data_IF_721336414624
#
_entry.id   IF_721336414624
#
_cell.length_a   1.000
_cell.length_b   1.000
_cell.length_c   1.000
_cell.angle_alpha   90.00
_cell.angle_beta   90.00
_cell.angle_gamma   90.00
#
_symmetry.space_group_name_H-M   'P 1'
#
loop_
_entity.id
_entity.type
_entity.pdbx_description
1 polymer ?
#
# COMPACT_ATOMS: atom_id res chain seq x y z
N UNK A 1 9.33 -0.91 5.80
CA UNK A 1 8.96 -2.18 4.65
C UNK A 1 10.28 -2.58 4.49
N UNK A 2 10.50 -3.83 4.58
CA UNK A 2 12.20 -4.49 3.94
C UNK A 2 12.24 -4.58 2.12
N UNK A 3 12.86 -4.13 1.68
CA UNK A 3 13.33 -3.89 0.72
C UNK A 3 12.68 -5.16 -0.49
N UNK A 4 13.08 -5.87 -0.32
CA UNK A 4 12.86 -7.56 -0.88
C UNK A 4 11.16 -7.53 -1.08
N UNK A 5 10.59 -6.85 -0.36
CA UNK A 5 8.76 -7.17 -0.28
C UNK A 5 8.18 -5.55 -1.38
N UNK A 6 9.00 -5.05 -1.28
CA UNK A 6 8.88 -3.84 -2.09
C UNK A 6 8.88 -4.00 -3.42
N UNK A 7 9.81 -4.83 -4.04
CA UNK A 7 9.92 -5.39 -5.60
C UNK A 7 9.00 -6.12 -6.16
N UNK A 8 8.65 -7.32 -5.47
CA UNK A 8 7.57 -8.12 -5.18
C UNK A 8 6.27 -7.97 -5.44
N UNK A 9 5.65 -6.80 -4.61
CA UNK A 9 4.51 -5.63 -4.91
C UNK A 9 4.28 -4.79 -6.14
N UNK A 10 5.29 -4.70 -6.93
CA UNK A 10 5.56 -4.16 -8.00
C UNK A 10 5.47 -4.98 -9.60
N UNK A 11 5.47 -6.68 -9.41
CA UNK A 11 5.69 -7.07 -10.15
C UNK A 11 7.09 -7.17 -11.37
N UNK A 12 8.14 -6.56 -10.58
CA UNK A 12 9.24 -6.20 -11.49
C UNK A 12 9.84 -6.72 -10.67
N UNK A 13 11.03 -7.69 -11.61
CA UNK A 13 12.38 -7.98 -11.27
C UNK A 13 12.90 -7.24 -10.64
N UNK A 14 13.95 -6.26 -9.71
CA UNK A 14 15.07 -5.69 -9.66
C UNK A 14 15.98 -5.30 -10.73
N UNK A 15 15.98 -6.07 -11.51
CA UNK A 15 16.86 -6.27 -12.09
C UNK A 15 16.46 -5.33 -13.91
N UNK A 16 15.26 -5.67 -13.97
CA UNK A 16 14.43 -5.31 -15.12
C UNK A 16 13.86 -3.62 -14.52
N UNK A 17 13.62 -3.19 -12.99
CA UNK A 17 12.99 -2.11 -12.80
C UNK A 17 14.65 -1.51 -12.97
N UNK A 18 15.58 -1.72 -12.47
CA UNK A 18 16.97 -0.99 -12.75
C UNK A 18 17.19 -0.71 -14.15
N UNK A 19 17.10 -1.68 -15.66
CA UNK A 19 17.44 -1.27 -17.08
C UNK A 19 16.18 -0.40 -17.52
N UNK A 20 15.00 -0.74 -17.05
CA UNK A 20 13.90 0.32 -17.59
C UNK A 20 13.53 0.95 -17.34
N UNK A 21 13.54 1.75 -15.78
CA UNK A 21 13.10 2.69 -15.38
C UNK A 21 14.35 3.78 -14.49
N UNK A 22 15.38 2.86 -13.55
CA UNK A 22 16.36 3.30 -13.13
C UNK A 22 17.45 4.29 -13.53
N UNK A 23 17.97 3.50 -14.39
CA UNK A 23 18.84 3.41 -15.48
C UNK A 23 18.39 4.75 -16.30
N UNK A 24 17.54 4.88 -17.18
CA UNK A 24 16.98 6.23 -18.51
C UNK A 24 16.45 6.87 -17.42
N UNK A 25 16.12 7.02 -15.78
CA UNK A 25 15.68 8.40 -15.33
C UNK A 25 16.94 8.88 -14.86
N UNK A 26 18.03 7.95 -14.28
CA UNK A 26 19.37 8.28 -13.87
C UNK A 26 20.26 9.05 -15.17
N UNK A 27 20.41 8.90 -16.32
CA UNK A 27 21.17 8.91 -17.05
C UNK A 27 20.34 10.40 -17.82
N UNK A 28 19.17 10.47 -18.05
CA UNK A 28 18.22 11.77 -17.98
C UNK A 28 18.71 12.71 -17.17
N UNK A 29 18.92 12.69 -15.83
CA UNK A 29 19.14 13.63 -14.98
C UNK A 29 20.52 13.83 -15.10
N UNK A 30 21.91 13.02 -15.24
CA UNK A 30 22.81 14.00 -15.71
C UNK A 30 22.78 14.23 -17.27
N UNK A 31 22.25 14.00 -18.56
CA UNK A 31 22.37 14.59 -19.57
C UNK A 31 21.70 16.05 -19.44
N UNK A 32 20.69 16.04 -18.69
CA UNK A 32 19.94 17.61 -18.50
C UNK A 32 20.89 18.22 -17.33
N UNK A 33 21.43 17.88 -16.80
CA UNK A 33 22.59 18.67 -15.95
C UNK A 33 23.59 19.09 -16.73
N UNK A 34 24.25 18.28 -17.90
CA UNK A 34 25.17 18.36 -18.91
C UNK A 34 24.79 19.69 -19.54
N UNK A 35 23.28 19.92 -20.57
CA UNK A 35 22.81 20.96 -21.59
C UNK A 35 22.56 22.22 -20.26
N UNK A 36 22.24 21.94 -19.39
CA UNK A 36 22.43 23.10 -18.78
C UNK A 36 23.77 23.81 -18.55
N UNK A 37 24.91 23.05 -18.00
CA UNK A 37 26.21 23.42 -17.78
C UNK A 37 27.02 24.17 -19.53
N UNK A 38 26.59 23.60 -20.36
CA UNK A 38 26.75 23.76 -21.95
C UNK A 38 26.14 24.84 -22.48
N UNK A 39 24.87 25.04 -22.69
CA UNK A 39 24.08 26.15 -23.15
C UNK A 39 23.65 27.42 -21.89
N UNK A 40 23.78 27.42 -20.98
CA UNK A 40 23.90 28.51 -19.59
C UNK A 40 25.00 28.26 -19.09
N UNK A 41 26.18 28.68 -19.44
CA UNK A 41 27.43 28.74 -18.32
C UNK A 41 27.51 30.36 -17.88
N UNK A 42 26.78 31.29 -18.24
CA UNK A 42 26.78 32.73 -17.35
C UNK A 42 26.03 32.91 -16.12
N UNK A 43 24.45 31.71 -16.50
CA UNK A 43 23.33 32.01 -15.60
C UNK A 43 23.98 30.94 -14.43
N UNK A 44 25.17 30.06 -14.67
CA UNK A 44 25.37 29.07 -13.48
C UNK A 44 26.74 29.37 -13.04
N UNK A 45 27.58 30.36 -12.69
CA UNK A 45 28.46 31.07 -12.52
C UNK A 45 28.62 31.37 -10.87
N UNK A 46 29.46 31.13 -9.76
CA UNK A 46 29.74 31.21 -8.14
C UNK A 46 28.76 30.07 -7.82
N UNK A 47 28.28 30.74 -6.58
CA UNK A 47 27.65 29.85 -5.74
C UNK A 47 25.85 28.99 -6.01
N UNK A 48 25.51 29.41 -7.33
CA UNK A 48 24.55 28.99 -8.40
C UNK A 48 25.21 27.48 -8.68
N UNK A 49 26.27 27.71 -9.09
CA UNK A 49 26.40 26.20 -9.69
C UNK A 49 26.06 25.04 -9.46
N UNK A 50 25.65 25.05 -7.80
CA UNK A 50 24.98 23.60 -7.24
C UNK A 50 23.16 23.58 -7.48
N UNK A 51 22.88 24.61 -8.82
CA UNK A 51 21.20 24.28 -8.75
C UNK A 51 21.09 23.19 -10.06
N UNK A 52 22.33 23.09 -10.89
CA UNK A 52 22.50 21.99 -12.28
C UNK A 52 22.65 20.83 -11.15
N UNK A 53 23.71 20.65 -10.59
CA UNK A 53 24.17 19.24 -10.27
C UNK A 53 23.04 18.94 -9.31
N UNK A 54 22.11 19.72 -8.67
CA UNK A 54 20.91 18.74 -7.69
C UNK A 54 20.28 17.81 -8.56
N UNK A 55 19.77 18.52 -10.19
CA UNK A 55 19.05 17.54 -10.53
C UNK A 55 19.48 16.11 -10.94
N UNK A 56 20.13 15.86 -10.66
CA UNK A 56 20.91 14.46 -10.99
C UNK A 56 20.95 13.37 -9.38
N UNK A 57 20.96 14.41 -8.60
CA UNK A 57 20.54 13.97 -7.07
C UNK A 57 19.26 13.56 -7.00
N UNK A 58 18.33 14.13 -7.53
CA UNK A 58 17.19 13.84 -7.25
C UNK A 58 16.83 13.26 -8.22
N UNK A 59 17.41 12.78 -9.38
CA UNK A 59 16.83 11.76 -10.18
C UNK A 59 17.13 10.43 -9.57
N UNK A 60 18.00 10.08 -8.88
CA UNK A 60 18.62 9.05 -7.89
C UNK A 60 17.92 8.89 -6.94
N UNK A 61 17.65 10.21 -5.85
CA UNK A 61 16.91 9.85 -5.11
C UNK A 61 15.16 9.91 -5.39
N UNK A 62 14.74 10.24 -6.01
CA UNK A 62 13.15 9.77 -6.83
C UNK A 62 13.01 8.13 -7.30
N UNK A 63 13.91 7.83 -8.16
CA UNK A 63 14.63 6.30 -8.39
C UNK A 63 14.57 5.31 -7.34
N UNK A 64 15.18 5.53 -6.47
CA UNK A 64 15.23 4.44 -5.35
C UNK A 64 14.16 4.96 -3.83
N UNK A 65 13.49 5.88 -3.84
CA UNK A 65 11.85 6.00 -3.09
C UNK A 65 10.83 5.52 -3.64
N UNK A 66 10.96 5.89 -5.34
CA UNK A 66 9.55 5.41 -6.10
C UNK A 66 9.30 3.81 -5.98
N UNK A 67 10.17 3.02 -5.65
CA UNK A 67 9.41 1.38 -5.42
C UNK A 67 9.10 1.49 -4.44
N UNK A 68 9.02 2.17 -2.95
CA UNK A 68 8.61 2.23 -1.47
C UNK A 68 7.66 2.73 -1.48
N UNK A 69 7.36 3.75 -2.09
CA UNK A 69 6.08 4.70 -2.31
C UNK A 69 4.86 3.93 -2.60
N UNK A 70 5.29 3.38 -3.98
CA UNK A 70 4.51 2.69 -4.93
C UNK A 70 4.00 1.32 -4.30
N UNK A 71 4.74 0.52 -3.11
CA UNK A 71 4.54 -0.41 -2.27
C UNK A 71 3.70 -0.42 -0.83
N UNK A 72 3.88 0.97 -0.36
CA UNK A 72 3.45 1.56 0.08
C UNK A 72 2.31 1.83 0.12
N UNK A 73 1.57 2.75 -0.71
CA UNK A 73 0.41 2.80 -1.95
C UNK A 73 -0.35 1.63 -2.32
N UNK A 74 0.29 0.55 -2.54
CA UNK A 74 -0.67 -0.28 -2.27
C UNK A 74 -1.30 -1.30 -1.04
N UNK A 75 -0.16 -1.64 -0.03
CA UNK A 75 -0.55 -1.57 1.47
C UNK A 75 -1.80 -0.46 1.99
N UNK A 76 -1.36 0.34 1.75
CA UNK A 76 -2.43 1.40 2.16
C UNK A 76 -3.72 1.30 1.42
N UNK A 77 -3.73 0.33 0.25
CA UNK A 77 -5.16 0.73 -0.18
C UNK A 77 -5.90 -1.07 -0.14
N UNK A 78 -4.70 -1.68 0.42
CA UNK A 78 -5.25 -3.11 0.86
C UNK A 78 -5.72 -3.07 2.60
N UNK A 79 -5.06 -1.98 2.97
CA UNK A 79 -5.53 -2.10 4.04
C UNK A 79 -7.23 -1.40 4.35
N UNK A 80 -7.32 -0.18 3.46
CA UNK A 80 -8.65 0.43 3.48
C UNK A 80 -9.99 -0.33 3.04
N UNK A 81 -9.78 -1.31 2.13
CA UNK A 81 -10.68 -2.20 2.14
C UNK A 81 -10.81 -3.70 2.74
N UNK A 82 -9.77 -4.15 3.71
CA UNK A 82 -9.85 -4.75 4.77
C UNK A 82 -11.01 -5.19 5.37
N UNK A 83 -11.76 -4.14 6.17
CA UNK A 83 -12.84 -4.24 6.91
C UNK A 83 -14.06 -4.64 5.83
N UNK A 84 -14.40 -4.25 4.49
CA UNK A 84 -15.21 -4.81 3.73
C UNK A 84 -14.81 -6.08 3.27
N UNK A 85 -14.03 -6.73 2.89
CA UNK A 85 -13.15 -7.78 2.88
C UNK A 85 -13.62 -8.80 3.58
N UNK A 86 -13.14 -8.65 5.02
CA UNK A 86 -13.47 -9.42 5.84
C UNK A 86 -14.83 -9.41 6.66
N UNK A 87 -15.78 -8.90 6.61
CA UNK A 87 -17.32 -8.71 6.53
C UNK A 87 -18.00 -9.34 5.38
N UNK A 88 -17.41 -9.09 4.00
CA UNK A 88 -17.98 -10.37 3.24
C UNK A 88 -18.00 -11.31 3.39
N UNK A 89 -16.20 -11.70 3.73
CA UNK A 89 -16.01 -13.15 4.14
C UNK A 89 -16.91 -14.14 5.03
N UNK A 90 -16.97 -13.09 6.03
CA UNK A 90 -17.61 -13.68 7.42
C UNK A 90 -19.17 -14.11 7.12
N UNK A 91 -20.15 -13.18 6.34
CA UNK A 91 -21.42 -13.01 5.54
C UNK A 91 -21.21 -14.26 4.58
N UNK A 92 -20.38 -14.36 4.01
CA UNK A 92 -20.42 -15.67 2.96
C UNK A 92 -20.14 -17.40 3.87
N UNK A 93 -19.49 -17.14 4.58
CA UNK A 93 -18.88 -18.08 5.97
C UNK A 93 -20.23 -18.47 6.83
N UNK A 94 -21.43 -17.63 6.86
CA UNK A 94 -22.58 -18.24 7.33
C UNK A 94 -23.56 -19.12 6.59
N UNK A 95 -23.11 -18.91 5.52
CA UNK A 95 -24.28 -19.87 4.42
C UNK A 95 -23.28 -20.67 4.57
N UNK A 96 -22.42 -21.96 5.16
CA UNK A 96 -21.68 -22.74 5.54
C UNK A 96 -20.86 -23.10 4.24
N UNK A 97 -20.70 -22.04 3.91
CA UNK A 97 -19.92 -22.42 2.48
C UNK A 97 -18.88 -23.00 2.93
N UNK A 98 -18.01 -23.69 1.69
CA UNK A 98 -16.59 -24.05 1.88
C UNK A 98 -15.48 -23.41 1.95
N UNK A 99 -14.57 -23.99 2.82
CA UNK A 99 -13.60 -22.33 3.14
C UNK A 99 -12.64 -21.82 1.75
N UNK A 100 -12.46 -22.48 0.87
CA UNK A 100 -11.48 -22.41 -0.74
C UNK A 100 -12.89 -21.84 -1.18
N UNK A 101 -14.07 -21.96 -1.54
CA UNK A 101 -15.43 -20.69 -1.91
C UNK A 101 -15.53 -19.45 -1.70
N UNK A 102 -15.27 -19.59 -0.14
CA UNK A 102 -15.20 -18.14 0.41
C UNK A 102 -13.74 -17.58 0.02
N UNK A 103 -12.72 -18.13 -0.30
CA UNK A 103 -11.54 -17.35 -0.86
C UNK A 103 -11.90 -16.71 -2.27
N UNK A 104 -12.40 -17.84 -2.87
CA UNK A 104 -12.96 -17.68 -4.48
C UNK A 104 -13.92 -16.52 -4.79
N UNK A 105 -14.66 -16.79 -3.50
CA UNK A 105 -15.65 -15.02 -3.98
C UNK A 105 -15.09 -13.85 -3.48
N UNK A 106 -14.49 -13.76 -2.42
CA UNK A 106 -14.42 -12.68 -2.43
C UNK A 106 -12.95 -12.54 -3.38
N UNK A 107 -12.33 -13.12 -4.05
CA UNK A 107 -11.09 -12.69 -5.22
C UNK A 107 -11.83 -12.61 -6.22
N UNK A 108 -13.38 -12.94 -6.62
CA UNK A 108 -13.82 -12.34 -7.77
C UNK A 108 -14.13 -10.90 -7.84
N UNK A 109 -14.53 -10.42 -6.41
CA UNK A 109 -14.87 -8.73 -6.00
C UNK A 109 -13.67 -8.06 -6.82
N UNK A 110 -14.13 -6.94 -7.85
CA UNK A 110 -13.29 -6.62 -8.58
C UNK A 110 -13.13 -5.00 -7.32
N UNK A 111 -14.36 -4.62 -6.58
CA UNK A 111 -14.18 -3.32 -5.65
C UNK A 111 -13.12 -3.80 -4.82
N UNK A 112 -12.78 -4.97 -4.61
CA UNK A 112 -11.22 -4.54 -3.68
C UNK A 112 -9.77 -4.97 -4.39
N UNK A 113 -9.71 -4.29 -5.68
CA UNK A 113 -8.85 -4.12 -6.05
C UNK A 113 -7.40 -4.87 -5.89
N UNK A 114 -6.09 -4.13 -5.13
CA UNK A 114 -5.33 -5.66 -5.02
C UNK A 114 -5.00 -6.65 -4.17
N UNK A 115 -6.23 -6.44 -3.22
CA UNK A 115 -6.40 -7.00 -2.32
C UNK A 115 -7.38 -7.95 -3.04
N UNK A 116 -8.05 -8.35 -3.96
CA UNK A 116 -8.69 -9.25 -4.12
C UNK A 116 -7.49 -10.15 -5.46
N UNK A 117 -6.94 -9.47 -5.95
CA UNK A 117 -5.42 -9.89 -6.67
C UNK A 117 -4.66 -10.87 -6.38
N UNK A 118 -4.67 -10.42 -5.05
CA UNK A 118 -3.44 -10.95 -4.11
C UNK A 118 -4.49 -12.60 -3.53
N UNK A 119 -5.70 -12.16 -3.25
CA UNK A 119 -6.48 -13.50 -2.56
C UNK A 119 -6.32 -14.39 -3.75
N UNK A 120 -6.95 -14.37 -5.04
CA UNK A 120 -7.16 -14.62 -6.24
C UNK A 120 -5.36 -15.26 -6.78
N UNK A 121 -4.48 -15.11 -6.45
CA UNK A 121 -3.05 -15.96 -6.17
C UNK A 121 -2.80 -17.31 -4.89
N UNK A 122 -3.77 -16.56 -3.76
CA UNK A 122 -3.99 -17.79 -3.07
C UNK A 122 -4.84 -19.16 -3.49
N UNK A 123 -6.11 -18.72 -4.24
CA UNK A 123 -6.86 -19.28 -4.89
C UNK A 123 -6.26 -20.23 -5.70
N UNK A 124 -5.48 -19.76 -6.61
CA UNK A 124 -5.03 -20.37 -7.52
C UNK A 124 -3.52 -21.15 -7.30
N UNK A 125 -3.16 -20.90 -5.99
CA UNK A 125 -2.40 -21.96 -5.18
C UNK A 125 -3.45 -23.43 -5.35
N UNK A 126 -4.29 -22.91 -4.49
CA UNK A 126 -5.13 -24.08 -4.16
C UNK A 126 -5.33 -24.96 -5.24
N UNK A 127 -6.08 -24.56 -6.38
CA UNK A 127 -6.93 -25.18 -6.96
C UNK A 127 -6.10 -25.85 -7.93
N UNK A 128 -5.20 -24.77 -8.97
CA UNK A 128 -3.91 -25.18 -9.92
C UNK A 128 -2.75 -25.53 -9.48
N UNK A 129 -2.11 -25.55 -8.14
CA UNK A 129 -0.89 -25.86 -7.89
C UNK A 129 -1.57 -26.64 -6.70
N UNK A 130 -2.14 -27.27 -6.30
CA UNK A 130 -2.64 -28.49 -5.24
C UNK A 130 -2.23 -28.10 -3.70
N UNK A 131 -2.13 -26.77 -3.52
CA UNK A 131 -1.49 -26.68 -2.40
C UNK A 131 -2.66 -26.32 -1.03
N UNK A 132 -2.11 -26.47 0.06
CA UNK A 132 -3.13 -26.58 1.30
C UNK A 132 -3.48 -25.02 1.57
N UNK A 133 -4.75 -24.91 1.45
CA UNK A 133 -4.99 -23.41 1.52
C UNK A 133 -4.13 -22.81 2.68
N UNK A 134 -3.80 -23.39 4.05
CA UNK A 134 -2.61 -22.81 5.08
C UNK A 134 -1.77 -22.36 4.11
N UNK A 135 -1.05 -23.27 3.49
CA UNK A 135 0.22 -22.83 2.93
C UNK A 135 -0.02 -21.64 2.00
N UNK A 136 -1.04 -22.00 1.07
CA UNK A 136 -1.34 -20.46 0.30
C UNK A 136 -1.37 -19.02 1.13
N UNK A 137 -2.18 -19.29 2.39
CA UNK A 137 -2.42 -18.05 3.57
C UNK A 137 -0.91 -17.44 3.48
N UNK A 138 0.09 -18.75 3.90
CA UNK A 138 1.40 -18.17 4.30
C UNK A 138 2.68 -17.42 3.23
N UNK A 139 2.33 -18.34 2.17
CA UNK A 139 2.74 -17.68 1.27
C UNK A 139 2.81 -16.40 0.80
N UNK A 140 1.21 -15.90 1.16
CA UNK A 140 0.69 -14.43 0.23
C UNK A 140 1.07 -13.66 1.54
N UNK A 141 0.81 -14.25 2.58
CA UNK A 141 1.49 -13.47 4.06
C UNK A 141 2.89 -12.46 4.08
N UNK A 142 3.70 -13.79 3.64
CA UNK A 142 5.36 -13.22 3.31
C UNK A 142 5.69 -12.07 2.25
N UNK A 143 4.61 -11.65 1.37
CA UNK A 143 4.84 -10.75 0.36
C UNK A 143 4.25 -9.99 0.03
N UNK A 144 2.81 -9.55 0.82
CA UNK A 144 2.05 -8.65 0.82
C UNK A 144 2.65 -7.64 1.42
N UNK A 145 2.57 -6.21 0.77
CA UNK A 145 2.81 -4.86 1.30
C UNK A 145 1.95 -4.52 2.74
N UNK A 146 0.71 -5.39 3.11
CA UNK A 146 -0.35 -4.81 4.10
C UNK A 146 0.36 -5.34 5.21
N UNK A 147 0.43 -4.95 6.50
CA UNK A 147 1.03 -5.37 7.68
C UNK A 147 -0.60 -6.10 8.16
N UNK A 148 -1.50 -5.27 8.18
CA UNK A 148 -2.93 -6.00 8.48
C UNK A 148 -3.63 -7.26 7.78
N UNK A 149 -3.60 -7.05 6.21
CA UNK A 149 -3.66 -8.19 6.01
C UNK A 149 -2.62 -9.61 5.46
N UNK A 150 -1.44 -9.12 6.21
CA UNK A 150 -0.14 -10.24 6.62
C UNK A 150 -0.68 -10.72 7.70
N UNK A 151 -0.99 -10.43 8.61
CA UNK A 151 -1.60 -10.86 10.26
C UNK A 151 -2.92 -11.43 10.44
N UNK A 152 -3.60 -10.92 8.83
CA UNK A 152 -5.27 -11.41 8.51
C UNK A 152 -4.74 -12.99 8.14
N UNK A 153 -4.13 -12.93 7.17
CA UNK A 153 -3.53 -14.54 6.51
C UNK A 153 -2.63 -15.01 7.20
N UNK A 154 -1.95 -15.25 8.50
CA UNK A 154 -1.20 -15.56 9.27
C UNK A 154 -2.18 -16.04 10.22
N UNK A 155 -2.83 -15.36 10.48
CA UNK A 155 -4.11 -15.91 11.70
C UNK A 155 -4.76 -16.90 11.11
N UNK A 156 -5.26 -16.53 9.73
CA UNK A 156 -6.33 -17.55 9.06
C UNK A 156 -5.67 -19.25 8.33
N UNK A 157 -4.61 -19.40 8.42
CA UNK A 157 -3.56 -20.19 7.93
C UNK A 157 -3.70 -20.91 9.42
N UNK A 158 -3.52 -20.40 10.75
CA UNK A 158 -3.46 -20.93 11.74
C UNK A 158 -4.92 -21.73 12.02
N UNK A 159 -6.03 -20.75 12.06
CA UNK A 159 -7.24 -21.48 12.22
C UNK A 159 -7.77 -22.24 11.54
N UNK A 160 -7.17 -22.69 10.03
CA UNK A 160 -7.22 -23.59 8.98
C UNK A 160 -6.27 -24.91 9.40
N UNK A 161 -5.04 -24.53 10.24
CA UNK A 161 -4.33 -25.90 10.69
C UNK A 161 -5.56 -26.13 11.83
N UNK A 162 -5.76 -25.96 12.63
CA UNK A 162 -5.93 -26.14 13.67
C UNK A 162 -7.31 -26.51 13.63
N UNK A 163 -8.11 -26.51 12.29
CA UNK A 163 -9.62 -27.01 12.35
C UNK A 163 -10.66 -26.53 12.42
N UNK A 164 -10.41 -24.97 12.96
CA UNK A 164 -10.91 -23.87 13.43
C UNK A 164 -12.37 -24.08 12.69
N UNK A 165 -13.43 -23.78 13.12
CA UNK A 165 -14.41 -23.44 12.42
C UNK A 165 -14.18 -21.81 12.04
N UNK A 166 -14.84 -21.86 10.69
CA UNK A 166 -14.72 -20.71 9.89
C UNK A 166 -15.48 -19.42 10.20
N UNK A 167 -16.48 -19.46 10.27
CA UNK A 167 -17.41 -18.81 11.06
C UNK A 167 -17.17 -18.15 12.04
N UNK A 168 -16.49 -18.93 12.97
CA UNK A 168 -16.36 -18.31 14.28
C UNK A 168 -14.95 -17.66 14.17
N UNK A 169 -14.10 -18.23 13.53
CA UNK A 169 -12.92 -17.82 12.79
C UNK A 169 -13.31 -15.68 12.58
N UNK A 170 -13.79 -15.86 10.87
CA UNK A 170 -14.18 -14.75 10.88
C UNK A 170 -15.16 -14.02 11.54
N UNK A 171 -16.10 -14.02 12.35
CA UNK A 171 -16.66 -13.24 13.71
C UNK A 171 -15.94 -12.85 14.31
N UNK A 172 -15.05 -13.57 15.33
CA UNK A 172 -13.79 -13.21 15.85
C UNK A 172 -12.99 -11.72 14.89
N UNK A 173 -12.49 -11.80 14.02
CA UNK A 173 -11.68 -11.23 12.94
C UNK A 173 -12.30 -9.61 12.95
N UNK A 174 -14.04 -10.04 12.24
CA UNK A 174 -14.50 -8.78 11.89
C UNK A 174 -14.80 -7.86 12.91
N UNK A 175 -14.83 -8.23 14.27
CA UNK A 175 -14.85 -7.56 15.81
C UNK A 175 -13.38 -6.85 15.33
N UNK A 176 -12.29 -7.72 15.61
CA UNK A 176 -11.12 -6.57 15.73
C UNK A 176 -11.26 -6.09 14.02
N UNK A 177 -11.11 -6.18 13.03
CA UNK A 177 -10.72 -4.91 12.00
C UNK A 177 -12.25 -3.84 12.37
N UNK A 178 -13.44 -3.86 12.64
CA UNK A 178 -14.33 -2.87 12.70
C UNK A 178 -13.86 -2.31 13.70
N UNK A 179 -13.47 -2.35 15.14
CA UNK A 179 -13.00 -1.60 16.00
C UNK A 179 -11.68 -1.15 15.54
N UNK A 180 -10.76 -1.61 14.85
CA UNK A 180 -9.29 -0.48 14.18
C UNK A 180 -10.13 0.08 13.87
N UNK A 181 -11.29 0.12 12.38
CA UNK A 181 -11.80 0.73 11.56
C UNK A 181 -12.14 2.08 12.72
N UNK A 182 -13.03 1.58 13.32
CA UNK A 182 -13.74 2.93 14.02
C UNK A 182 -12.59 3.53 14.95
N UNK A 183 -11.43 3.51 15.25
CA UNK A 183 -10.55 4.36 15.62
C UNK A 183 -9.64 4.80 14.68
N UNK A 184 -9.62 4.36 13.54
CA UNK A 184 -8.69 5.47 12.15
C UNK A 184 -9.77 6.32 12.04
N UNK A 185 -11.07 5.38 12.03
CA UNK A 185 -12.04 6.52 11.58
C UNK A 185 -12.17 7.69 12.50
N UNK A 186 -12.46 7.36 13.74
CA UNK A 186 -12.31 8.05 15.00
C UNK A 186 -11.22 9.71 14.79
N UNK A 187 -9.71 8.76 14.54
CA UNK A 187 -8.81 9.81 14.01
C UNK A 187 -8.77 10.70 13.08
N UNK A 188 -9.16 10.53 12.48
CA UNK A 188 -9.44 11.14 10.78
C UNK A 188 -10.52 11.87 11.19
N UNK A 189 -11.50 11.87 11.86
CA UNK A 189 -12.47 13.14 12.27
C UNK A 189 -11.74 14.32 13.21
N UNK A 190 -10.60 13.92 14.07
CA UNK A 190 -9.82 14.84 14.80
C UNK A 190 -9.06 15.16 14.32
N UNK A 191 -8.79 14.73 12.94
CA UNK A 191 -7.92 15.57 12.50
C UNK A 191 -8.47 16.98 11.38
N UNK A 192 -9.51 16.03 11.27
CA UNK A 192 -10.77 17.18 10.23
C UNK A 192 -10.78 18.11 11.67
N UNK A 193 -11.00 17.86 12.87
CA UNK A 193 -11.28 19.01 14.11
C UNK A 193 -10.48 20.07 13.82
N UNK A 194 -9.32 19.21 13.83
CA UNK A 194 -7.85 20.23 14.24
C UNK A 194 -7.90 21.78 12.78
N UNK A 195 -8.42 20.95 11.93
CA UNK A 195 -7.75 21.70 10.22
C UNK A 195 -9.19 22.68 10.49
N UNK A 196 -9.81 22.35 10.76
CA UNK A 196 -11.57 23.43 11.34
C UNK A 196 -11.17 24.38 12.09
N UNK A 197 -10.39 24.34 13.30
CA UNK A 197 -10.53 24.92 14.50
C UNK A 197 -9.09 25.93 14.05
N UNK A 198 -8.11 25.39 13.40
CA UNK A 198 -6.72 26.39 12.70
C UNK A 198 -7.70 27.26 11.61
N UNK A 199 -8.44 26.90 10.96
CA UNK A 199 -8.70 28.09 9.83
C UNK A 199 -10.40 29.05 10.57
N UNK A 200 -10.85 28.31 11.68
CA UNK A 200 -11.43 29.41 12.69
C UNK A 200 -10.72 30.76 12.87
N UNK A 201 -9.50 29.84 13.80
CA UNK A 201 -8.48 31.07 14.03
C UNK A 201 -8.01 31.99 13.08
N UNK A 202 -7.72 31.36 12.35
CA UNK A 202 -6.80 32.14 10.88
C UNK A 202 -8.08 33.42 10.29
N UNK A 203 -9.28 33.04 10.58
CA UNK A 203 -10.65 33.87 9.78
C UNK A 203 -10.53 34.65 11.26
N UNK A 204 -10.96 34.30 12.17
CA UNK A 204 -10.56 35.54 13.32
C UNK A 204 -9.68 36.34 13.69
N UNK A 205 -8.52 35.96 13.14
CA UNK A 205 -7.16 36.78 13.06
C UNK A 205 -7.18 37.77 12.21
N UNK A 206 -7.66 37.54 10.98
CA UNK A 206 -8.21 38.67 9.59
C UNK A 206 -9.27 39.58 9.71
N UNK A 207 -10.51 39.22 10.73
CA UNK A 207 -11.51 39.82 10.73
C UNK A 207 -10.73 40.82 11.63
N UNK A 208 -10.41 40.57 13.03
CA UNK A 208 -9.52 41.24 13.97
C UNK A 208 -8.52 42.41 12.92
N UNK A 209 -7.97 41.79 12.31
CA UNK A 209 -6.95 42.96 11.36
C UNK A 209 -7.42 43.92 10.86
N UNK A 210 -8.61 43.64 10.11
CA UNK A 210 -9.43 44.03 9.21
C UNK A 210 -10.65 44.96 9.82
N UNK A 211 -10.84 45.04 11.16
CA UNK A 211 -11.57 45.56 12.18
C UNK A 211 -11.03 47.16 12.89
N UNK A 212 -9.85 47.01 12.76
CA UNK A 212 -8.65 48.14 13.49
C UNK A 212 -8.11 49.02 12.23
#
# INVERSE_FOLDING_TARGET
MDYKRAFHVIDMDPVSYMKRFAIPAVLFGFLFAGIFYLFLPDLFSGPANVIPALIPVICILFAVLYPISAAEGKGSEIDNQMHYYISQMGAVATAQTPRVDIVRIVSENEEYGYLAEETKKIFELVTIWNKSLEDGCRFIAKRTPSVIFQDFLDRLAHGLKSGEDIKDFLSSEQNVVMNEYESMYNGAMYNIEVIKEMFISLIMSLIFLASF
#
